data_IF_551652671311
#
_entry.id   IF_551652671311
#
_cell.length_a   1.000
_cell.length_b   1.000
_cell.length_c   1.000
_cell.angle_alpha   90.00
_cell.angle_beta   90.00
_cell.angle_gamma   90.00
#
_symmetry.space_group_name_H-M   'P 1'
#
loop_
_entity.id
_entity.type
_entity.pdbx_description
1 polymer ?
#
# COMPACT_ATOMS: atom_id res chain seq x y z
N UNK A 1 8.40 -4.71 -3.08
CA UNK A 1 7.13 -4.83 -3.31
C UNK A 1 6.30 -6.04 -3.02
N UNK A 2 4.93 -6.23 -3.05
CA UNK A 2 4.59 -7.42 -3.04
C UNK A 2 4.09 -7.96 -1.60
N UNK A 3 3.75 -6.96 -0.72
CA UNK A 3 3.09 -6.91 0.78
C UNK A 3 1.84 -7.49 1.22
N UNK A 4 1.60 -8.25 1.74
CA UNK A 4 0.36 -8.78 2.25
C UNK A 4 0.37 -8.05 3.53
N UNK A 5 -0.80 -7.48 3.71
CA UNK A 5 -1.67 -6.81 4.50
C UNK A 5 -2.59 -7.81 5.61
N UNK A 6 -2.37 -8.14 6.94
CA UNK A 6 -3.35 -8.62 7.45
C UNK A 6 -3.51 -8.19 8.50
N UNK A 7 -5.39 -8.20 9.00
CA UNK A 7 -5.90 -7.54 9.89
C UNK A 7 -5.50 -6.15 10.50
N UNK A 8 -5.38 -4.94 9.62
CA UNK A 8 -5.42 -3.75 9.61
C UNK A 8 -6.27 -2.91 10.80
N UNK A 9 -6.97 -3.56 11.35
CA UNK A 9 -8.16 -3.07 12.12
C UNK A 9 -7.37 -2.62 13.46
N UNK A 10 -6.64 -2.89 14.05
CA UNK A 10 -5.77 -2.72 15.25
C UNK A 10 -4.73 -1.61 14.83
N UNK A 11 -4.51 -1.49 13.69
CA UNK A 11 -3.02 -1.07 13.71
C UNK A 11 -3.17 -0.36 11.99
N UNK A 12 -2.82 1.05 12.15
CA UNK A 12 -3.22 1.81 10.57
C UNK A 12 -1.65 0.67 9.79
N UNK A 13 -1.72 0.40 8.90
CA UNK A 13 -0.80 -0.08 7.95
C UNK A 13 -0.22 0.99 6.96
N UNK A 14 0.50 1.21 6.57
CA UNK A 14 1.33 1.80 5.81
C UNK A 14 2.15 0.90 4.25
N UNK A 15 0.99 1.74 3.79
CA UNK A 15 1.03 1.14 2.59
C UNK A 15 2.23 2.45 1.72
N UNK A 16 3.54 1.94 1.12
CA UNK A 16 4.38 3.02 0.67
C UNK A 16 4.95 2.02 -0.38
N UNK A 17 5.29 3.10 -1.80
CA UNK A 17 6.01 2.81 -3.03
C UNK A 17 7.50 2.19 -2.60
N UNK A 18 8.04 1.18 -3.09
CA UNK A 18 9.59 0.83 -3.17
C UNK A 18 10.05 2.04 -3.02
N UNK A 19 11.19 2.53 -2.47
CA UNK A 19 12.11 3.90 -2.29
C UNK A 19 11.60 5.11 -1.60
N UNK A 20 10.31 4.52 -1.50
CA UNK A 20 9.59 6.34 -0.51
C UNK A 20 10.43 7.03 0.37
N UNK A 21 10.55 8.27 0.60
CA UNK A 21 10.07 9.13 -0.15
C UNK A 21 10.84 9.72 -1.27
N UNK A 22 11.82 8.73 -1.45
CA UNK A 22 12.42 8.93 -2.95
C UNK A 22 11.59 8.79 -4.34
N UNK A 23 11.85 8.79 -5.32
CA UNK A 23 11.30 8.18 -6.47
C UNK A 23 10.83 6.46 -6.87
N UNK A 24 10.01 6.48 -7.12
CA UNK A 24 9.50 4.41 -7.36
C UNK A 24 10.65 4.81 -8.62
N UNK A 25 11.43 3.07 -8.51
CA UNK A 25 12.06 2.55 -9.92
C UNK A 25 11.71 2.42 -10.88
N UNK A 26 11.47 2.50 -12.43
CA UNK A 26 11.18 2.32 -13.36
C UNK A 26 11.23 0.83 -13.49
N UNK A 27 10.06 0.24 -14.89
CA UNK A 27 9.74 -0.91 -15.08
C UNK A 27 9.70 -1.57 -13.79
N UNK A 28 9.10 -1.22 -12.52
CA UNK A 28 8.51 -2.16 -11.45
C UNK A 28 6.97 -2.62 -11.63
N UNK A 29 6.25 -3.75 -11.19
CA UNK A 29 5.74 -3.94 -10.96
C UNK A 29 5.13 -4.34 -9.39
N UNK A 30 4.42 -4.02 -8.55
CA UNK A 30 3.86 -3.98 -7.10
C UNK A 30 2.47 -4.58 -6.94
N UNK A 31 2.25 -5.34 -6.49
CA UNK A 31 0.70 -6.17 -6.03
C UNK A 31 0.83 -6.20 -4.57
N UNK A 32 0.22 -4.68 -4.04
CA UNK A 32 -0.79 -5.05 -2.53
C UNK A 32 -1.62 -6.15 -2.18
N UNK A 33 -1.09 -6.89 -1.18
CA UNK A 33 -2.87 -7.91 -1.22
C UNK A 33 -3.04 -7.41 0.10
N UNK A 34 -4.34 -6.77 0.48
CA UNK A 34 -4.94 -6.60 2.11
C UNK A 34 -6.15 -7.46 2.21
N UNK A 35 -6.02 -8.10 3.26
CA UNK A 35 -6.69 -9.12 3.73
C UNK A 35 -7.21 -8.88 4.70
N UNK A 36 -8.08 -9.07 5.51
CA UNK A 36 -8.97 -8.73 6.66
C UNK A 36 -9.80 -10.15 6.96
N UNK A 37 -10.01 -10.34 8.01
CA UNK A 37 -10.69 -11.14 8.91
C UNK A 37 -12.17 -10.84 9.02
N UNK A 38 -13.32 -11.19 8.49
CA UNK A 38 -14.45 -11.29 8.71
C UNK A 38 -15.50 -10.03 7.99
N UNK A 39 -16.34 -9.37 8.25
CA UNK A 39 -17.26 -8.20 7.33
C UNK A 39 -16.68 -6.95 7.84
N UNK A 40 -15.48 -6.40 6.51
CA UNK A 40 -15.38 -5.42 7.41
C UNK A 40 -15.06 -4.30 5.93
N UNK A 41 -14.99 -3.09 5.89
CA UNK A 41 -14.67 -1.81 4.93
C UNK A 41 -13.40 -1.75 4.86
N UNK A 42 -12.52 -1.42 3.89
CA UNK A 42 -11.39 -1.34 3.77
C UNK A 42 -11.06 0.19 2.94
N UNK A 43 -10.89 1.23 3.82
CA UNK A 43 -10.47 2.41 3.35
C UNK A 43 -9.21 2.60 3.02
N UNK A 44 -8.91 3.24 1.61
CA UNK A 44 -7.55 3.35 1.18
C UNK A 44 -7.28 5.35 1.35
N UNK A 45 -6.60 5.25 1.55
CA UNK A 45 -6.00 7.05 1.88
C UNK A 45 -4.79 7.32 1.39
N UNK A 46 -4.50 8.03 0.36
CA UNK A 46 -3.03 8.58 -0.14
C UNK A 46 -2.52 9.91 0.79
N UNK A 47 -1.74 9.57 1.58
CA UNK A 47 -1.15 10.82 1.63
C UNK A 47 -0.34 11.78 1.22
N UNK A 48 0.49 10.86 -0.13
CA UNK A 48 1.49 11.42 -0.91
C UNK A 48 1.12 10.39 -2.25
N UNK A 49 0.96 11.44 -3.68
CA UNK A 49 1.06 10.62 -4.46
C UNK A 49 1.94 12.08 -5.26
N UNK A 50 2.70 10.57 -6.39
CA UNK A 50 3.86 11.73 -7.27
C UNK A 50 4.35 10.01 -8.25
N UNK A 51 3.24 10.21 -9.68
CA UNK A 51 3.35 10.15 -10.90
C UNK A 51 3.41 10.49 -12.21
N UNK A 52 4.76 9.86 -13.18
CA UNK A 52 5.03 10.97 -14.42
C UNK A 52 3.94 10.24 -15.15
N UNK A 53 3.46 11.88 -15.57
CA UNK A 53 2.52 11.94 -16.76
C UNK A 53 2.50 11.35 -18.00
#
# INVERSE_FOLDING_TARGET
CDWVFEDCISRECILASPAHPGLYPPNIRCRYLIKSNGTVSITVVFASVLLSY
#
